data_IF_401291551108
#
_entry.id   IF_401291551108
#
_cell.length_a   1.000
_cell.length_b   1.000
_cell.length_c   1.000
_cell.angle_alpha   90.00
_cell.angle_beta   90.00
_cell.angle_gamma   90.00
#
_symmetry.space_group_name_H-M   'P 1'
#
loop_
_entity.id
_entity.type
_entity.pdbx_description
1 polymer ?
#
# COMPACT_ATOMS: atom_id res chain seq x y z
N UNK A 1 -27.09 9.14 -10.45
CA UNK A 1 -26.48 9.08 -8.99
C UNK A 1 -24.75 9.07 -8.92
N UNK A 2 -24.29 9.97 -8.45
CA UNK A 2 -22.70 9.30 -8.35
C UNK A 2 -22.78 9.10 -6.99
N UNK A 3 -22.47 7.64 -7.23
CA UNK A 3 -22.40 7.11 -5.63
C UNK A 3 -21.15 7.76 -5.31
N UNK A 4 -21.57 8.57 -3.68
CA UNK A 4 -20.28 8.98 -2.92
C UNK A 4 -19.54 8.21 -2.10
N UNK A 5 -18.77 7.09 -3.40
CA UNK A 5 -18.15 6.15 -2.51
C UNK A 5 -16.73 6.43 -3.71
N UNK A 6 -15.55 6.11 -2.56
CA UNK A 6 -14.14 6.07 -2.74
C UNK A 6 -13.26 4.72 -2.64
N UNK A 7 -12.20 4.93 -3.33
CA UNK A 7 -10.79 4.46 -1.96
C UNK A 7 -9.67 5.29 -1.85
N UNK A 8 -9.49 5.22 -0.92
CA UNK A 8 -8.17 5.82 -0.26
C UNK A 8 -6.77 5.01 -0.08
N UNK A 9 -6.37 4.93 -1.10
CA UNK A 9 -4.75 3.97 -0.93
C UNK A 9 -3.20 4.59 -0.91
N UNK A 10 -2.63 3.52 0.37
CA UNK A 10 -1.36 4.02 0.66
C UNK A 10 -0.67 3.04 0.68
N UNK A 11 1.34 3.89 0.33
CA UNK A 11 1.61 2.64 0.53
C UNK A 11 2.91 2.92 1.13
N UNK A 12 3.75 2.53 2.19
CA UNK A 12 5.02 2.27 2.32
C UNK A 12 5.91 1.30 1.26
N UNK A 13 7.22 1.70 1.23
CA UNK A 13 7.82 1.31 0.45
C UNK A 13 9.48 1.40 0.66
N UNK A 14 10.49 0.95 0.07
CA UNK A 14 11.93 0.38 0.05
C UNK A 14 12.58 1.37 -0.19
N UNK A 15 12.22 2.74 -0.36
CA UNK A 15 12.93 4.34 -0.75
C UNK A 15 11.84 5.09 -1.94
N UNK A 16 12.49 6.63 -2.12
CA UNK A 16 11.34 7.23 -2.82
C UNK A 16 10.99 7.30 -4.23
N UNK A 17 11.92 6.56 -5.18
CA UNK A 17 11.60 6.47 -6.19
C UNK A 17 11.57 5.03 -6.76
N UNK A 18 10.15 4.62 -7.88
CA UNK A 18 10.55 2.88 -8.37
C UNK A 18 11.08 3.52 -9.21
N UNK A 19 11.84 4.89 -10.12
CA UNK A 19 12.68 5.16 -10.79
C UNK A 19 14.00 4.96 -10.67
N UNK A 20 14.45 5.10 -9.33
CA UNK A 20 15.45 4.15 -8.59
C UNK A 20 15.36 2.98 -7.99
N UNK A 21 14.46 2.35 -8.40
CA UNK A 21 14.19 0.59 -7.92
C UNK A 21 13.40 0.36 -6.69
N UNK A 22 12.70 1.87 -5.95
CA UNK A 22 11.93 1.45 -4.79
C UNK A 22 11.22 0.67 -4.85
N UNK A 23 10.82 -0.23 -4.19
CA UNK A 23 9.75 -1.39 -4.35
C UNK A 23 8.77 -1.22 -2.97
N UNK A 24 7.29 -1.34 -3.27
CA UNK A 24 6.73 -1.29 -2.21
C UNK A 24 6.76 -2.52 -1.07
N UNK A 25 6.36 -2.26 -0.09
CA UNK A 25 6.44 -3.27 1.56
C UNK A 25 5.02 -3.30 1.66
N UNK A 26 4.36 -2.62 2.08
CA UNK A 26 2.99 -2.37 2.45
C UNK A 26 2.21 -1.50 1.22
N UNK A 27 0.64 -1.82 1.61
CA UNK A 27 -0.26 -1.32 1.27
C UNK A 27 -1.94 -1.09 1.81
N UNK A 28 -2.16 -0.01 2.25
CA UNK A 28 -3.38 0.62 2.89
C UNK A 28 -4.77 0.97 2.13
N UNK A 29 -5.33 0.11 1.97
CA UNK A 29 -6.94 0.87 1.29
C UNK A 29 -8.27 0.47 1.93
N UNK A 30 -8.40 2.04 1.86
CA UNK A 30 -9.97 2.05 3.28
C UNK A 30 -10.96 2.45 2.10
N UNK A 31 -11.98 1.99 1.94
CA UNK A 31 -13.20 2.32 1.55
C UNK A 31 -14.03 3.73 1.79
N UNK A 32 -14.14 4.19 0.98
CA UNK A 32 -15.45 5.76 2.05
C UNK A 32 -16.46 5.59 1.36
N UNK A 33 -17.81 5.19 2.30
CA UNK A 33 -19.28 6.04 1.28
C UNK A 33 -20.17 6.95 2.30
N UNK A 34 -20.68 8.22 1.67
CA UNK A 34 -21.34 9.28 2.38
C UNK A 34 -20.35 9.52 3.52
N UNK A 35 -19.02 9.89 3.29
CA UNK A 35 -17.92 10.60 4.33
C UNK A 35 -17.66 9.53 5.29
N UNK A 36 -18.25 8.20 5.59
CA UNK A 36 -17.81 7.73 6.34
C UNK A 36 -16.96 5.84 5.78
N UNK A 37 -15.88 5.44 6.53
CA UNK A 37 -15.17 4.33 6.29
C UNK A 37 -16.39 3.10 6.27
N UNK A 38 -16.26 2.16 5.80
CA UNK A 38 -16.85 1.54 5.38
C UNK A 38 -16.48 -0.04 5.43
N UNK A 39 -14.89 -0.11 4.78
CA UNK A 39 -13.89 -1.05 4.59
C UNK A 39 -12.81 -1.06 4.47
N UNK A 40 -11.80 -1.80 4.82
CA UNK A 40 -10.38 -1.52 5.01
C UNK A 40 -9.94 -2.86 4.42
N UNK A 41 -7.96 -2.67 3.67
CA UNK A 41 -7.39 -3.77 3.35
C UNK A 41 -6.39 -3.75 4.05
N UNK A 42 -5.58 -4.00 4.71
CA UNK A 42 -4.04 -3.36 4.83
C UNK A 42 -3.09 -4.81 4.60
N UNK A 43 -1.74 -5.01 4.29
CA UNK A 43 -1.05 -5.69 3.77
C UNK A 43 0.56 -5.69 3.77
N UNK A 44 1.21 -6.27 4.48
CA UNK A 44 2.83 -6.42 4.25
C UNK A 44 2.59 -6.99 2.61
N UNK A 45 4.05 -6.45 1.84
CA UNK A 45 4.16 -7.32 0.61
C UNK A 45 5.79 -7.73 1.35
N UNK A 46 6.51 -8.90 0.55
CA UNK A 46 7.54 -9.07 0.18
C UNK A 46 8.07 -8.26 -0.98
N UNK A 47 9.13 -7.29 -1.02
CA UNK A 47 9.52 -6.75 -2.43
C UNK A 47 10.63 -7.33 -2.71
N UNK A 48 11.33 -8.65 -2.03
CA UNK A 48 12.23 -9.00 -3.02
C UNK A 48 13.55 -8.75 -3.04
N UNK A 49 13.94 -7.25 -1.96
CA UNK A 49 14.57 -7.09 -2.42
C UNK A 49 14.72 -6.12 -0.63
N UNK A 50 16.48 -5.55 -0.15
CA UNK A 50 17.08 -5.47 1.33
C UNK A 50 15.80 -4.25 1.37
N UNK A 51 15.35 -3.99 2.34
CA UNK A 51 15.31 -2.09 3.28
C UNK A 51 16.20 -1.57 3.40
N UNK A 52 16.21 -0.33 3.04
CA UNK A 52 17.40 0.71 3.63
C UNK A 52 17.37 0.79 5.03
N UNK A 53 18.50 0.75 6.03
CA UNK A 53 18.06 1.07 7.28
C UNK A 53 17.48 2.09 7.82
N UNK A 54 17.28 3.41 6.91
CA UNK A 54 16.84 4.53 7.36
C UNK A 54 15.28 4.72 6.92
N UNK A 55 14.89 4.05 5.94
CA UNK A 55 13.61 3.68 5.39
C UNK A 55 12.71 2.62 6.63
N UNK A 56 13.35 1.56 7.00
CA UNK A 56 13.02 0.67 8.44
C UNK A 56 12.91 1.29 9.67
N UNK A 57 13.70 2.36 9.85
CA UNK A 57 13.75 3.53 11.16
C UNK A 57 12.44 4.65 10.85
N UNK A 58 12.21 5.18 9.75
CA UNK A 58 11.18 5.79 9.36
C UNK A 58 10.08 5.54 9.60
N UNK A 59 9.21 4.14 8.26
CA UNK A 59 8.48 3.54 8.64
C UNK A 59 8.35 2.43 9.53
N UNK A 60 9.10 1.98 10.36
CA UNK A 60 9.05 0.53 11.26
C UNK A 60 9.20 -0.31 10.08
N UNK A 61 8.84 -0.74 9.21
CA UNK A 61 8.72 -2.06 8.52
C UNK A 61 10.09 -2.40 8.41
N UNK A 62 10.38 -3.89 9.23
CA UNK A 62 11.97 -4.59 9.02
C UNK A 62 11.69 -5.42 8.05
N UNK A 63 13.15 -6.04 7.53
CA UNK A 63 13.32 -7.02 6.53
C UNK A 63 12.81 -8.12 7.03
N UNK A 64 12.82 -8.80 8.40
CA UNK A 64 12.11 -9.57 8.96
C UNK A 64 10.74 -9.74 8.96
N UNK A 65 10.31 -8.71 8.80
CA UNK A 65 8.55 -8.72 8.58
C UNK A 65 8.57 -9.34 7.26
N UNK A 66 8.69 -8.67 6.23
CA UNK A 66 8.62 -8.70 5.01
C UNK A 66 9.19 -9.91 4.22
N UNK A 67 10.22 -10.58 4.75
CA UNK A 67 10.46 -12.19 4.69
C UNK A 67 9.48 -12.95 4.29
N UNK A 68 8.54 -13.07 5.73
CA UNK A 68 7.58 -13.67 5.89
C UNK A 68 6.24 -13.50 5.01
N UNK A 69 6.32 -12.08 4.44
CA UNK A 69 4.78 -11.56 3.90
C UNK A 69 4.60 -12.08 2.51
N UNK A 70 3.50 -11.96 1.95
CA UNK A 70 3.32 -12.34 0.76
C UNK A 70 4.05 -11.76 -0.80
N UNK A 71 3.89 -12.92 -1.33
CA UNK A 71 4.60 -11.42 -2.81
C UNK A 71 3.39 -10.45 -3.04
N UNK A 72 4.21 -9.03 -3.06
CA UNK A 72 3.68 -8.29 -3.93
C UNK A 72 2.71 -8.33 -5.07
N UNK A 73 2.56 -9.10 -6.16
CA UNK A 73 1.96 -9.97 -7.56
C UNK A 73 0.76 -9.95 -6.35
N UNK A 74 1.10 -10.94 -5.61
CA UNK A 74 -0.23 -11.58 -4.85
C UNK A 74 -1.40 -10.71 -3.92
N UNK A 75 -0.91 -10.14 -2.73
CA UNK A 75 -1.34 -8.65 -2.48
C UNK A 75 -1.58 -7.48 -3.28
N UNK A 76 -1.13 -7.11 -4.25
CA UNK A 76 -1.68 -6.26 -5.72
C UNK A 76 -2.43 -6.85 -6.03
N UNK A 77 -2.72 -7.99 -6.26
CA UNK A 77 -4.04 -8.46 -7.15
C UNK A 77 -5.23 -8.47 -5.98
N UNK A 78 -4.92 -8.79 -4.30
CA UNK A 78 -5.98 -8.70 -3.49
C UNK A 78 -6.39 -7.58 -3.43
N UNK A 79 -5.53 -6.64 -3.53
CA UNK A 79 -6.18 -5.21 -3.20
C UNK A 79 -6.64 -4.22 -4.67
N UNK A 80 -6.23 -4.73 -6.17
CA UNK A 80 -7.36 -4.64 -6.91
C UNK A 80 -8.66 -5.02 -6.60
N UNK A 81 -8.79 -6.24 -6.62
CA UNK A 81 -9.87 -7.17 -6.03
C UNK A 81 -11.02 -5.93 -4.84
N UNK A 82 -10.18 -5.59 -4.09
CA UNK A 82 -10.75 -5.22 -2.97
C UNK A 82 -11.20 -3.62 -3.38
N UNK A 83 -10.56 -3.03 -4.41
CA UNK A 83 -11.24 -1.47 -4.85
C UNK A 83 -12.19 -1.53 -5.41
N UNK A 84 -12.40 -2.79 -6.45
CA UNK A 84 -12.87 -3.05 -7.72
C UNK A 84 -12.88 -1.69 -8.35
N UNK A 85 -14.59 -1.30 -8.64
CA UNK A 85 -14.28 -0.24 -9.36
C UNK A 85 -14.66 1.08 -9.06
N UNK A 86 -14.19 1.20 -7.33
CA UNK A 86 -14.30 2.50 -6.68
C UNK A 86 -13.00 3.45 -7.36
N UNK A 87 -13.65 4.41 -7.41
CA UNK A 87 -12.81 6.00 -7.51
C UNK A 87 -11.47 5.51 -6.55
N UNK A 88 -10.04 6.07 -7.18
CA UNK A 88 -9.13 5.89 -6.22
C UNK A 88 -8.66 7.50 -5.77
N UNK A 89 -8.45 7.77 -4.76
CA UNK A 89 -7.63 8.53 -4.42
C UNK A 89 -6.15 8.00 -3.38
N UNK A 90 -5.45 8.65 -3.81
CA UNK A 90 -3.81 8.38 -3.40
C UNK A 90 -3.30 9.02 -2.88
N UNK A 91 -2.77 9.52 -1.34
CA UNK A 91 -2.07 10.57 -1.87
C UNK A 91 -0.32 10.25 -1.58
N UNK A 92 0.49 11.31 -2.61
CA UNK A 92 1.79 10.87 -2.58
C UNK A 92 2.49 11.88 -1.26
N UNK A 93 2.39 11.02 -0.55
CA UNK A 93 3.22 11.43 0.75
C UNK A 93 4.89 11.86 0.38
N UNK A 94 5.03 13.46 -0.04
CA UNK A 94 6.25 13.72 -0.32
C UNK A 94 7.63 13.18 0.19
N UNK A 95 8.20 12.67 -0.58
CA UNK A 95 9.01 11.77 -0.25
C UNK A 95 10.37 12.42 -0.58
#
# INVERSE_FOLDING_TARGET
>A
MIRNQYSVIDFETTGLSPACGARPTEIAVVRIRGGEIVDRYQSLMNPGVPIPYDIQAFTGITDAMVRRAPPVEAVMAQAVDFVGGDPIVAHKGNL
#
